data_IF_477817418587
#
_entry.id   IF_477817418587
#
_cell.length_a   1.000
_cell.length_b   1.000
_cell.length_c   1.000
_cell.angle_alpha   90.00
_cell.angle_beta   90.00
_cell.angle_gamma   90.00
#
_symmetry.space_group_name_H-M   'P 1'
#
loop_
_entity.id
_entity.type
_entity.pdbx_description
1 polymer ?
#
# COMPACT_ATOMS: atom_id res chain seq x y z
N UNK A 1 9.30 17.31 1.51
CA UNK A 1 10.28 17.15 2.41
C UNK A 1 9.72 16.17 3.65
N UNK A 2 8.71 16.49 4.51
CA UNK A 2 8.12 15.53 5.32
C UNK A 2 7.74 14.26 4.85
N UNK A 3 7.06 14.10 3.90
CA UNK A 3 6.81 12.57 3.29
C UNK A 3 8.42 12.09 3.04
N UNK A 4 9.08 12.47 2.90
CA UNK A 4 10.55 11.34 2.45
C UNK A 4 10.96 11.44 3.54
N UNK A 5 11.14 12.74 4.78
CA UNK A 5 11.73 12.05 6.00
C UNK A 5 10.70 11.16 6.69
N UNK A 6 9.76 10.98 6.63
CA UNK A 6 8.93 10.01 6.61
C UNK A 6 9.31 8.38 6.64
N UNK A 7 8.96 8.66 5.06
CA UNK A 7 9.40 7.18 4.49
C UNK A 7 10.21 6.76 4.70
N UNK A 8 12.21 7.84 4.85
CA UNK A 8 13.06 7.12 5.30
C UNK A 8 13.13 6.75 6.49
N UNK A 9 11.85 7.12 7.71
CA UNK A 9 12.31 6.75 9.23
C UNK A 9 11.82 5.66 8.74
N UNK A 10 10.48 5.35 8.69
CA UNK A 10 9.81 4.02 8.42
C UNK A 10 11.33 2.56 7.58
N UNK A 11 12.02 2.93 6.17
CA UNK A 11 13.15 2.05 6.12
C UNK A 11 13.73 1.98 6.43
N UNK A 12 14.61 2.80 7.38
CA UNK A 12 15.29 2.78 8.50
C UNK A 12 14.67 1.84 9.86
N UNK A 13 13.51 2.04 10.17
CA UNK A 13 12.82 1.08 11.11
C UNK A 13 12.56 -0.17 10.69
N UNK A 14 12.50 -0.36 9.20
CA UNK A 14 12.09 -1.92 8.71
C UNK A 14 13.62 -2.39 8.42
N UNK A 15 14.94 -1.93 8.29
CA UNK A 15 16.33 -2.31 8.76
C UNK A 15 16.37 -2.69 9.78
N UNK A 16 16.19 -2.06 11.23
CA UNK A 16 16.88 -1.86 12.44
C UNK A 16 15.33 -1.64 12.99
N UNK A 17 14.56 -2.14 13.53
CA UNK A 17 13.10 -2.34 14.51
C UNK A 17 13.96 -2.05 16.17
N UNK A 18 13.49 -0.74 16.10
CA UNK A 18 13.52 -0.07 17.53
C UNK A 18 12.57 -0.87 18.44
N UNK A 19 12.07 -1.45 19.58
CA UNK A 19 11.25 -2.04 20.60
C UNK A 19 10.97 -3.47 20.72
N UNK A 20 9.59 -3.96 20.52
CA UNK A 20 8.77 -4.83 20.09
C UNK A 20 8.58 -4.54 18.83
N UNK A 21 8.52 -6.03 18.22
CA UNK A 21 8.49 -5.98 16.06
C UNK A 21 6.84 -5.38 15.72
N UNK A 22 6.26 -4.65 16.19
CA UNK A 22 5.41 -3.88 16.24
C UNK A 22 4.81 -3.02 14.90
N UNK A 23 4.19 -3.07 14.35
CA UNK A 23 3.86 -2.54 13.33
C UNK A 23 3.78 -1.05 13.58
N UNK A 24 3.98 -0.19 12.34
CA UNK A 24 4.09 1.20 12.71
C UNK A 24 3.79 2.28 11.85
N UNK A 25 3.81 3.13 11.34
CA UNK A 25 3.51 3.96 10.21
C UNK A 25 3.34 5.56 10.14
N UNK A 26 2.73 6.45 9.00
CA UNK A 26 2.51 7.98 9.31
C UNK A 26 1.39 7.67 8.75
N UNK A 27 0.34 8.21 9.26
CA UNK A 27 -0.62 9.43 8.07
C UNK A 27 -0.14 10.14 7.64
N UNK A 28 -1.02 10.11 6.47
CA UNK A 28 -0.38 10.92 5.41
C UNK A 28 -1.52 12.56 5.28
N UNK A 29 -1.50 13.65 5.75
CA UNK A 29 -2.16 14.41 5.78
C UNK A 29 -2.21 15.74 4.05
N UNK A 30 -2.94 16.36 3.76
CA UNK A 30 -3.07 17.42 3.21
C UNK A 30 -3.91 18.27 3.33
N UNK A 31 -3.33 19.51 3.62
CA UNK A 31 -3.85 20.70 3.81
C UNK A 31 -4.77 21.25 2.67
N UNK A 32 -5.68 22.60 2.57
CA UNK A 32 -6.62 23.01 1.70
C UNK A 32 -5.56 23.89 0.55
N UNK A 33 -4.21 23.90 1.13
CA UNK A 33 -3.00 24.78 0.24
C UNK A 33 -2.45 23.85 -0.40
N UNK A 34 -2.73 22.81 -0.43
CA UNK A 34 -1.94 21.27 -1.11
C UNK A 34 -0.40 21.35 0.24
N UNK A 35 -0.30 21.94 1.01
CA UNK A 35 0.96 21.27 1.93
C UNK A 35 0.38 19.97 2.54
N UNK A 36 1.71 19.25 2.60
CA UNK A 36 1.98 17.54 2.65
C UNK A 36 2.40 17.99 3.91
N UNK A 37 2.06 17.03 5.33
CA UNK A 37 2.33 16.65 6.44
C UNK A 37 1.94 15.12 6.74
N UNK A 38 2.79 14.71 7.68
CA UNK A 38 2.32 13.15 8.48
C UNK A 38 2.48 13.22 9.97
N UNK A 39 1.75 12.52 10.61
CA UNK A 39 1.66 12.30 11.96
C UNK A 39 2.02 10.51 11.92
N UNK A 40 3.19 10.31 12.78
CA UNK A 40 3.51 9.31 13.35
C UNK A 40 2.04 7.88 13.99
N UNK A 41 2.16 7.02 13.76
CA UNK A 41 0.93 6.10 14.16
C UNK A 41 1.66 4.73 14.74
N UNK A 42 1.97 4.75 16.25
CA UNK A 42 2.11 3.47 16.47
C UNK A 42 1.25 2.04 16.26
N UNK A 43 1.16 1.05 15.89
CA UNK A 43 0.73 -0.12 15.90
C UNK A 43 0.97 -1.14 16.91
N UNK A 44 0.53 -2.33 16.30
CA UNK A 44 0.78 -3.52 17.61
C UNK A 44 1.91 -4.36 16.70
N UNK A 45 1.64 -5.69 17.47
CA UNK A 45 1.97 -7.20 16.81
C UNK A 45 1.19 -7.49 15.86
N UNK A 46 -0.27 -6.63 15.70
CA UNK A 46 -1.50 -7.58 14.54
C UNK A 46 -1.77 -6.17 13.38
N UNK A 47 -0.92 -5.57 13.63
CA UNK A 47 -1.38 -4.26 12.77
C UNK A 47 -1.03 -3.12 13.00
N UNK A 48 -1.00 -1.76 12.06
CA UNK A 48 -0.87 -0.49 12.36
C UNK A 48 -2.70 -0.24 12.34
N UNK A 49 -3.17 0.59 12.91
CA UNK A 49 -4.84 1.37 12.56
C UNK A 49 -4.27 2.99 12.18
N UNK A 50 -4.11 3.48 11.11
CA UNK A 50 -3.86 4.97 10.51
C UNK A 50 -5.44 5.04 10.61
N UNK A 51 -5.51 6.62 10.75
CA UNK A 51 -6.62 7.45 10.90
C UNK A 51 -7.29 7.59 9.38
N UNK A 52 -8.70 7.88 9.38
CA UNK A 52 -9.00 8.61 8.05
C UNK A 52 -10.05 9.52 8.24
N UNK A 53 -10.25 10.51 7.35
CA UNK A 53 -11.02 11.31 7.40
C UNK A 53 -10.48 12.72 7.31
N UNK A 54 -10.95 14.06 7.74
CA UNK A 54 -10.04 15.09 7.47
C UNK A 54 -9.27 15.58 6.42
N UNK A 55 -8.14 15.55 6.76
CA UNK A 55 -7.40 16.29 5.79
C UNK A 55 -6.37 15.11 5.44
N UNK A 56 -6.83 13.48 5.90
CA UNK A 56 -5.85 12.56 5.65
C UNK A 56 -6.17 12.02 4.12
N UNK A 57 -5.17 11.91 3.65
CA UNK A 57 -5.61 11.48 1.96
C UNK A 57 -4.66 9.99 1.93
N UNK A 58 -3.56 9.40 2.53
CA UNK A 58 -3.37 7.96 2.88
C UNK A 58 -2.92 7.82 4.08
N UNK A 59 -1.29 6.66 3.66
CA UNK A 59 -1.02 6.21 5.20
C UNK A 59 0.49 5.34 4.50
N UNK A 60 1.37 5.52 5.49
CA UNK A 60 2.62 4.62 4.88
C UNK A 60 2.99 3.64 5.97
N UNK A 61 3.33 2.56 6.56
CA UNK A 61 3.60 1.48 6.96
C UNK A 61 4.38 0.90 6.52
N UNK A 62 4.92 0.08 7.45
CA UNK A 62 6.09 -1.63 7.85
C UNK A 62 5.02 -2.23 8.59
N UNK A 63 5.34 -3.49 7.73
CA UNK A 63 4.84 -5.02 8.28
C UNK A 63 6.47 -5.30 9.12
N UNK A 64 5.83 -5.88 9.93
CA UNK A 64 7.30 -5.72 11.27
C UNK A 64 7.74 -7.57 10.91
N UNK A 65 6.76 -8.40 10.38
CA UNK A 65 7.32 -9.72 10.43
C UNK A 65 7.87 -10.34 8.93
N UNK A 66 8.78 -11.04 8.81
CA UNK A 66 9.40 -11.64 7.57
C UNK A 66 7.74 -12.72 6.91
N UNK A 67 7.71 -12.25 5.88
CA UNK A 67 6.86 -13.56 5.58
C UNK A 67 5.35 -12.68 5.33
N UNK A 68 4.70 -11.55 5.62
CA UNK A 68 3.36 -10.96 5.50
C UNK A 68 3.65 -9.95 4.14
N UNK A 69 2.02 -10.52 3.65
CA UNK A 69 1.85 -10.04 1.83
C UNK A 69 2.54 -8.24 1.78
N UNK A 70 2.71 -7.69 0.73
CA UNK A 70 2.77 -6.46 0.83
C UNK A 70 1.57 -5.96 1.37
N UNK A 71 0.66 -5.37 0.07
CA UNK A 71 -0.62 -5.15 0.50
C UNK A 71 -1.76 -6.50 1.00
N UNK A 72 -2.24 -6.29 2.39
CA UNK A 72 -3.05 -6.69 2.79
C UNK A 72 -4.45 -6.80 2.49
N UNK A 73 -5.53 -7.33 2.58
CA UNK A 73 -7.02 -6.72 2.70
C UNK A 73 -7.45 -5.56 3.55
N UNK A 74 -6.80 -5.59 4.56
CA UNK A 74 -7.19 -4.50 5.35
C UNK A 74 -6.39 -3.15 4.78
N UNK A 75 -5.22 -3.27 3.80
CA UNK A 75 -4.81 -2.05 3.51
C UNK A 75 -5.64 -1.15 2.25
N UNK A 76 -6.98 -2.56 1.65
CA UNK A 76 -7.80 -2.04 0.72
C UNK A 76 -8.58 -1.38 1.54
N UNK A 77 -9.47 -1.60 2.68
CA UNK A 77 -10.27 -1.27 3.53
C UNK A 77 -10.14 -0.15 4.13
N UNK A 78 -8.43 0.56 4.99
CA UNK A 78 -8.36 1.47 4.93
C UNK A 78 -8.03 2.29 3.91
N UNK A 79 -7.94 2.19 2.46
CA UNK A 79 -8.12 2.80 1.47
C UNK A 79 -9.50 3.47 0.87
N UNK A 80 -10.37 2.62 1.12
CA UNK A 80 -11.70 2.74 1.15
C UNK A 80 -12.23 3.90 1.74
N UNK A 81 -11.73 3.26 3.19
CA UNK A 81 -11.99 4.50 4.30
C UNK A 81 -12.20 5.82 4.20
N UNK A 82 -10.61 5.62 3.81
CA UNK A 82 -9.65 7.27 3.29
C UNK A 82 -10.40 8.20 2.50
N UNK A 83 -11.05 6.93 1.09
CA UNK A 83 -11.70 7.76 0.28
C UNK A 83 -12.96 8.39 0.36
N UNK A 84 -13.45 7.56 1.28
CA UNK A 84 -14.92 7.83 1.85
C UNK A 84 -15.07 9.05 2.94
N UNK A 85 -14.42 8.85 3.61
CA UNK A 85 -13.97 9.78 4.89
C UNK A 85 -13.67 11.25 4.46
N UNK A 86 -12.58 11.26 3.66
CA UNK A 86 -11.82 12.26 3.55
C UNK A 86 -12.21 13.49 2.88
N UNK A 87 -13.48 13.19 2.09
CA UNK A 87 -13.77 13.90 0.71
C UNK A 87 -15.07 14.54 1.57
N UNK A 88 -15.60 14.59 2.81
CA UNK A 88 -17.02 15.26 3.37
C UNK A 88 -17.00 16.85 3.61
N UNK A 89 -15.79 17.50 3.48
CA UNK A 89 -15.98 18.57 4.14
C UNK A 89 -15.01 19.99 2.95
N UNK A 90 -13.81 19.26 3.08
CA UNK A 90 -12.31 20.34 2.22
C UNK A 90 -12.30 20.16 0.98
N UNK A 91 -12.28 20.93 0.31
CA UNK A 91 -12.43 21.38 -1.15
C UNK A 91 -11.17 21.12 -2.43
N UNK A 92 -10.29 20.33 -1.52
CA UNK A 92 -9.01 20.43 -2.14
C UNK A 92 -8.50 18.97 -1.86
N UNK A 93 -8.88 18.45 -1.73
CA UNK A 93 -9.06 17.09 -1.59
C UNK A 93 -9.55 15.85 -2.44
N UNK A 94 -8.54 15.38 -3.96
CA UNK A 94 -9.32 14.73 -4.77
C UNK A 94 -9.49 13.47 -4.40
N UNK A 95 -10.22 12.53 -5.52
CA UNK A 95 -9.93 11.02 -5.15
C UNK A 95 -8.55 10.63 -5.55
N UNK A 96 -7.96 11.08 -6.65
CA UNK A 96 -6.74 10.72 -7.11
C UNK A 96 -5.19 10.76 -6.09
N UNK A 97 -5.85 11.67 -5.18
CA UNK A 97 -4.63 12.20 -3.34
C UNK A 97 -4.95 10.42 -2.56
N UNK A 98 -6.03 9.50 -3.26
CA UNK A 98 -5.92 8.71 -2.35
C UNK A 98 -4.71 7.46 -2.63
N UNK A 99 -4.14 7.20 -1.34
CA UNK A 99 -3.07 6.49 -1.60
C UNK A 99 -2.52 5.66 -0.29
N UNK A 100 -2.02 4.36 -0.18
CA UNK A 100 -1.42 3.52 0.60
C UNK A 100 -0.04 2.94 0.55
N UNK A 101 1.04 3.26 1.19
CA UNK A 101 2.50 3.16 0.96
C UNK A 101 2.95 2.24 2.08
N UNK A 102 3.33 0.83 1.74
CA UNK A 102 4.39 0.14 2.36
C UNK A 102 5.62 -0.26 1.62
N UNK A 103 6.57 -0.30 3.05
CA UNK A 103 7.85 -0.79 3.42
C UNK A 103 8.54 -1.87 3.82
N UNK A 104 9.01 -2.39 2.84
CA UNK A 104 9.25 -4.40 3.57
C UNK A 104 10.78 -4.52 3.64
N UNK A 105 10.83 -4.68 4.12
CA UNK A 105 12.58 -5.61 4.25
C UNK A 105 12.66 -6.74 3.12
N UNK A 106 13.67 -6.80 2.82
CA UNK A 106 14.47 -7.96 1.87
C UNK A 106 15.78 -8.09 2.24
N UNK A 107 16.11 -9.45 1.91
CA UNK A 107 17.68 -9.62 1.45
C UNK A 107 19.03 -8.52 1.71
N UNK A 108 17.79 -7.53 0.62
CA UNK A 108 19.56 -6.67 0.13
C UNK A 108 18.93 -5.10 0.73
N UNK A 109 18.09 -4.95 1.58
CA UNK A 109 17.68 -3.71 1.99
C UNK A 109 15.98 -3.38 2.81
N UNK A 110 15.95 -2.05 1.96
CA UNK A 110 14.20 -2.19 2.06
C UNK A 110 13.73 -1.99 0.63
N UNK A 111 12.30 -2.40 0.50
CA UNK A 111 11.28 -2.07 -0.68
C UNK A 111 10.46 -1.34 -0.14
N UNK A 112 9.74 -0.47 -0.98
CA UNK A 112 8.73 1.15 -0.95
C UNK A 112 7.87 0.54 -2.22
N UNK A 113 6.45 0.12 -1.70
CA UNK A 113 5.39 -0.33 -2.73
C UNK A 113 4.35 0.90 -2.33
N UNK A 114 3.62 0.80 -3.33
CA UNK A 114 2.52 2.05 -2.92
C UNK A 114 1.41 1.63 -4.07
N UNK A 115 -0.25 1.87 -3.58
CA UNK A 115 -1.43 1.64 -4.19
C UNK A 115 -2.72 2.47 -4.39
N UNK A 116 -2.94 2.79 -5.23
CA UNK A 116 -4.05 3.91 -5.39
C UNK A 116 -5.04 3.69 -6.33
N UNK A 117 -5.96 3.92 -6.03
CA UNK A 117 -7.61 3.02 -6.68
C UNK A 117 -8.12 4.24 -6.77
N UNK A 118 -8.60 4.60 -8.28
CA UNK A 118 -8.73 5.65 -8.68
C UNK A 118 -10.49 5.30 -9.36
N UNK A 119 -10.79 4.34 -9.07
CA UNK A 119 -12.10 3.81 -9.10
C UNK A 119 -13.01 3.51 -7.99
N UNK A 120 -13.84 4.46 -7.23
CA UNK A 120 -14.42 4.20 -5.89
C UNK A 120 -15.29 2.49 -5.88
N UNK A 121 -16.31 2.65 -6.99
CA UNK A 121 -17.22 2.15 -7.06
C UNK A 121 -15.88 0.10 -6.94
N UNK A 122 -15.13 0.41 -7.76
CA UNK A 122 -14.03 -1.39 -7.66
C UNK A 122 -13.66 -1.47 -6.28
N UNK A 123 -12.84 -0.23 -5.32
CA UNK A 123 -12.61 0.06 -4.44
C UNK A 123 -13.59 -0.74 -3.18
N UNK A 124 -15.18 -0.03 -3.23
CA UNK A 124 -16.07 -0.58 -2.68
C UNK A 124 -16.41 -2.52 -2.60
N UNK A 125 -16.05 -2.65 -4.15
CA UNK A 125 -16.12 -3.75 -4.00
C UNK A 125 -15.55 -4.79 -3.56
N UNK A 126 -13.83 -4.85 -4.00
CA UNK A 126 -12.75 -5.10 -3.41
C UNK A 126 -12.90 -4.70 -1.49
N UNK A 127 -13.50 -3.84 -0.97
CA UNK A 127 -13.37 -3.60 0.32
C UNK A 127 -14.48 -4.48 0.64
N UNK A 128 -15.78 -4.93 0.31
CA UNK A 128 -16.89 -5.41 0.93
C UNK A 128 -16.23 -6.60 0.63
N UNK A 129 -15.54 -7.03 -0.03
CA UNK A 129 -15.17 -8.49 -0.41
C UNK A 129 -14.08 -8.97 0.62
N UNK A 130 -13.25 -8.34 0.78
CA UNK A 130 -12.29 -8.37 2.13
C UNK A 130 -13.57 -8.68 3.55
N UNK A 131 -14.16 -7.60 3.63
CA UNK A 131 -15.23 -7.32 5.12
C UNK A 131 -15.75 -8.76 4.91
N UNK A 132 -16.53 -9.19 3.95
CA UNK A 132 -17.92 -9.73 4.47
C UNK A 132 -17.45 -11.45 4.38
N UNK A 133 -16.10 -12.12 4.48
CA UNK A 133 -15.48 -13.53 4.56
C UNK A 133 -16.56 -14.46 3.36
N UNK A 134 -17.20 -14.10 2.32
CA UNK A 134 -18.35 -14.42 1.72
C UNK A 134 -17.49 -15.21 0.98
N UNK A 135 -16.66 -16.22 0.95
CA UNK A 135 -16.17 -17.25 0.11
C UNK A 135 -15.98 -16.69 -1.48
N UNK A 136 -15.43 -15.26 -1.73
CA UNK A 136 -15.27 -14.51 -3.05
C UNK A 136 -13.82 -14.36 -3.63
N UNK A 137 -13.57 -13.55 -2.58
CA UNK A 137 -12.34 -13.38 -2.53
C UNK A 137 -11.20 -12.90 -1.03
N UNK A 138 -11.24 -13.91 -0.28
CA UNK A 138 -9.93 -13.47 0.56
C UNK A 138 -8.92 -12.59 -0.02
N UNK A 139 -8.55 -12.12 0.27
CA UNK A 139 -7.52 -11.18 -1.03
C UNK A 139 -6.04 -11.97 -0.08
N UNK A 140 -6.38 -12.10 1.32
CA UNK A 140 -5.12 -12.63 2.53
C UNK A 140 -5.48 -14.10 1.99
N UNK A 141 -6.14 -14.67 2.39
CA UNK A 141 -6.30 -16.57 1.90
C UNK A 141 -5.80 -16.96 0.96
N UNK A 142 -6.27 -16.13 -0.66
CA UNK A 142 -5.69 -16.02 -1.75
C UNK A 142 -4.13 -16.10 -2.00
N UNK A 143 -3.91 -14.73 -1.26
CA UNK A 143 -2.10 -14.63 -1.13
C UNK A 143 -1.60 -14.55 -0.55
N UNK A 144 -1.90 -14.45 1.14
CA UNK A 144 -1.24 -14.73 2.21
C UNK A 144 -1.10 -16.36 2.30
N UNK A 145 -1.89 -17.30 2.32
CA UNK A 145 -1.65 -18.50 2.32
C UNK A 145 -0.62 -19.06 1.11
N UNK A 146 -0.34 -18.38 0.16
CA UNK A 146 0.55 -18.71 -0.72
C UNK A 146 1.88 -18.35 -0.52
N UNK A 147 1.98 -17.11 0.58
CA UNK A 147 3.08 -16.41 0.69
C UNK A 147 3.91 -16.44 2.70
N UNK A 148 2.92 -16.89 3.06
CA UNK A 148 3.29 -16.95 4.52
C UNK A 148 4.31 -17.73 4.79
N UNK A 149 5.25 -18.54 4.15
CA UNK A 149 6.30 -19.26 4.45
C UNK A 149 7.34 -19.07 3.62
N UNK A 150 7.60 -18.02 2.94
CA UNK A 150 8.50 -17.74 1.64
C UNK A 150 8.65 -16.30 1.48
N UNK A 151 8.34 -15.32 2.26
CA UNK A 151 9.07 -13.85 2.03
C UNK A 151 10.35 -13.57 2.93
N UNK A 152 11.49 -14.31 2.56
CA UNK A 152 13.04 -13.48 1.93
C UNK A 152 13.18 -12.70 0.86
N UNK A 153 12.03 -11.74 0.68
CA UNK A 153 12.18 -10.72 -0.73
C UNK A 153 12.14 -11.37 -2.15
N UNK A 154 12.70 -13.04 -1.88
CA UNK A 154 13.00 -13.81 -3.43
C UNK A 154 11.35 -13.91 -4.07
N UNK A 155 10.13 -13.69 -3.59
CA UNK A 155 8.76 -13.37 -4.08
C UNK A 155 8.22 -12.30 -4.33
N UNK A 156 8.74 -11.22 -4.19
CA UNK A 156 8.29 -9.80 -4.06
C UNK A 156 7.55 -10.06 -5.32
N UNK A 157 8.24 -10.13 -6.69
CA UNK A 157 7.57 -9.88 -8.09
C UNK A 157 6.62 -10.84 -7.89
N UNK A 158 6.76 -12.13 -7.78
CA UNK A 158 5.28 -13.29 -7.29
C UNK A 158 4.27 -13.02 -7.30
N UNK A 159 4.28 -12.30 -5.85
CA UNK A 159 3.33 -11.73 -5.79
C UNK A 159 2.41 -10.74 -6.05
N UNK A 160 3.56 -9.42 -6.65
CA UNK A 160 3.16 -8.30 -7.03
C UNK A 160 2.34 -9.23 -8.84
N UNK A 161 2.77 -10.02 -9.22
CA UNK A 161 2.05 -10.41 -10.46
C UNK A 161 0.80 -11.10 -9.94
N UNK A 162 0.78 -11.65 -8.84
CA UNK A 162 -0.36 -12.35 -8.80
C UNK A 162 -1.23 -11.26 -8.39
N UNK A 163 -1.21 -10.06 -7.60
CA UNK A 163 -1.95 -9.27 -7.08
C UNK A 163 -2.51 -8.77 -8.79
N UNK A 164 -1.26 -7.96 -9.58
CA UNK A 164 -1.65 -7.23 -11.09
C UNK A 164 -2.46 -8.44 -11.79
N UNK A 165 -2.41 -9.68 -11.85
CA UNK A 165 -3.82 -10.81 -12.48
C UNK A 165 -4.96 -10.58 -11.58
N UNK A 166 -4.75 -10.75 -10.43
CA UNK A 166 -6.42 -10.84 -9.89
C UNK A 166 -6.79 -9.26 -9.98
N UNK A 167 -6.41 -8.17 -10.03
CA UNK A 167 -6.82 -6.81 -10.39
C UNK A 167 -7.26 -6.93 -11.74
N UNK A 168 -6.79 -7.54 -12.81
CA UNK A 168 -6.84 -7.34 -14.30
C UNK A 168 -7.71 -8.46 -14.62
N UNK A 169 -7.92 -9.49 -13.72
CA UNK A 169 -9.13 -10.61 -13.68
C UNK A 169 -10.78 -10.18 -13.09
N UNK A 170 -10.41 -8.78 -12.94
CA UNK A 170 -11.53 -8.20 -12.59
C UNK A 170 -12.34 -6.98 -13.18
N UNK A 171 -11.23 -6.19 -13.62
CA UNK A 171 -11.35 -5.06 -14.29
C UNK A 171 -9.91 -4.66 -15.04
N UNK A 172 -10.06 -4.21 -16.35
CA UNK A 172 -8.80 -3.26 -16.76
C UNK A 172 -8.01 -2.81 -16.17
N UNK A 173 -6.63 -2.70 -15.81
CA UNK A 173 -6.24 -2.34 -15.25
C UNK A 173 -5.73 -1.04 -14.99
N UNK A 174 -6.61 0.39 -15.92
CA UNK A 174 -6.80 1.30 -15.37
C UNK A 174 -6.99 2.03 -14.10
N UNK A 175 -7.70 1.31 -13.41
CA UNK A 175 -8.65 2.06 -12.21
C UNK A 175 -7.98 1.44 -10.82
N UNK A 176 -6.47 0.75 -11.27
CA UNK A 176 -5.46 0.32 -9.94
C UNK A 176 -4.26 0.86 -10.34
N UNK A 177 -3.60 1.85 -9.72
CA UNK A 177 -2.49 1.98 -10.09
C UNK A 177 -1.46 1.28 -8.87
N UNK A 178 -0.46 0.38 -9.00
CA UNK A 178 0.62 -0.11 -8.15
C UNK A 178 2.07 0.94 -8.53
N UNK A 179 2.80 1.31 -7.72
CA UNK A 179 3.50 1.44 -7.82
C UNK A 179 4.83 1.01 -6.56
N UNK A 180 6.49 1.48 -7.42
CA UNK A 180 7.65 0.57 -6.33
C UNK A 180 8.37 1.94 -6.52
N UNK A 181 9.25 2.45 -5.40
CA UNK A 181 9.74 3.22 -5.18
C UNK A 181 11.25 2.45 -6.04
N UNK A 182 12.22 3.50 -6.67
CA UNK A 182 12.97 3.22 -7.87
C UNK A 182 14.39 2.86 -6.62
N UNK A 183 15.17 2.38 -7.41
CA UNK A 183 16.71 2.22 -6.46
C UNK A 183 17.17 3.40 -5.94
N UNK A 184 16.90 4.29 -6.51
CA UNK A 184 17.54 5.31 -6.27
C UNK A 184 17.11 6.18 -5.16
N UNK A 185 15.82 5.70 -4.70
CA UNK A 185 15.00 6.37 -3.65
C UNK A 185 14.47 6.95 -3.57
N UNK A 186 14.08 8.15 -4.60
CA UNK A 186 13.70 9.33 -5.32
C UNK A 186 12.69 9.61 -6.06
N UNK A 187 12.17 8.34 -6.60
CA UNK A 187 10.86 8.38 -7.53
C UNK A 187 9.94 7.23 -7.43
N UNK A 188 8.61 7.34 -7.38
CA UNK A 188 7.73 6.36 -7.69
C UNK A 188 8.19 5.78 -8.85
N UNK A 189 7.66 4.42 -9.46
CA UNK A 189 7.66 3.69 -10.62
C UNK A 189 6.60 3.28 -11.12
N UNK A 190 5.84 3.28 -12.09
CA UNK A 190 4.44 2.29 -12.50
C UNK A 190 4.88 1.46 -12.22
N UNK A 191 3.94 0.45 -11.97
CA UNK A 191 4.67 -1.13 -11.94
C UNK A 191 3.02 -1.70 -12.58
N UNK A 192 3.37 -2.37 -13.97
CA UNK A 192 2.58 -3.62 -14.76
C UNK A 192 3.33 -4.90 -15.00
N UNK A 193 1.74 -5.62 -15.67
CA UNK A 193 2.72 -6.82 -16.43
C UNK A 193 3.14 -6.31 -17.85
N UNK A 194 4.21 -6.86 -17.94
CA UNK A 194 4.99 -7.33 -18.79
C UNK A 194 4.25 -8.44 -20.12
N UNK A 195 3.81 -7.58 -21.55
CA UNK A 195 2.61 -8.18 -22.36
C UNK A 195 3.76 -9.92 -22.92
N UNK A 196 4.77 -9.82 -22.70
CA UNK A 196 5.18 -10.87 -23.43
C UNK A 196 5.50 -12.10 -22.15
N UNK A 197 5.82 -12.04 -21.23
CA UNK A 197 6.03 -13.18 -20.26
C UNK A 197 5.65 -12.59 -18.86
N UNK A 198 4.34 -11.89 -18.55
CA UNK A 198 3.86 -11.86 -17.64
C UNK A 198 4.25 -11.06 -16.48
N UNK A 199 5.22 -10.84 -15.98
CA UNK A 199 6.24 -10.30 -15.23
C UNK A 199 6.13 -8.85 -14.58
N UNK A 200 5.96 -8.61 -13.46
CA UNK A 200 5.93 -7.53 -13.03
C UNK A 200 7.07 -6.36 -13.58
N UNK A 201 6.66 -5.01 -14.33
CA UNK A 201 8.19 -4.25 -14.85
C UNK A 201 7.71 -2.84 -14.12
N UNK A 202 9.05 -2.19 -13.85
CA UNK A 202 8.40 -0.82 -13.09
C UNK A 202 8.80 0.30 -14.26
N UNK A 203 8.26 1.22 -15.03
CA UNK A 203 8.29 2.67 -15.52
C UNK A 203 8.13 3.78 -14.82
N UNK A 204 8.87 5.10 -15.22
CA UNK A 204 8.59 6.08 -14.84
C UNK A 204 7.19 6.52 -14.97
N UNK A 205 6.99 6.79 -14.28
CA UNK A 205 5.48 7.84 -13.62
C UNK A 205 6.20 9.23 -14.92
N UNK A 206 4.65 9.79 -15.75
CA UNK A 206 5.07 10.46 -16.79
C UNK A 206 3.91 11.90 -16.11
#
# INVERSE_FOLDING_TARGET
>A
PEFSSALSNLQQEALNPTGNASERGFEVLKDANGVISTNFVQGGFDGVKLGTGGDIIGGMHIHTASGNPMFSGQDIVQLRNTYHNGHVSNSGLYHEDVFSVLVVKDGAGTKTYAISISNYNLLLYLANTVDNNSGGIDLDKKLQNKYDNTINGENANAYMQDLLNFINGITPSVAINLFKLNNAGTAFETVTLDTGNNNPIATPCY
#
